data_IF_128265930442
#
_entry.id   IF_128265930442
#
_cell.length_a   1.000
_cell.length_b   1.000
_cell.length_c   1.000
_cell.angle_alpha   90.00
_cell.angle_beta   90.00
_cell.angle_gamma   90.00
#
_symmetry.space_group_name_H-M   'P 1'
#
loop_
_entity.id
_entity.type
_entity.pdbx_description
1 polymer ?
#
# COMPACT_ATOMS: atom_id res chain seq x y z
N UNK A 1 11.81 17.35 6.88
CA UNK A 1 13.36 17.97 7.38
C UNK A 1 13.85 16.61 6.95
N UNK A 2 14.74 17.16 5.67
CA UNK A 2 15.89 15.95 5.29
C UNK A 2 16.88 16.15 6.53
N UNK A 3 17.27 15.22 7.10
CA UNK A 3 18.58 15.64 7.95
C UNK A 3 19.62 15.48 7.97
N UNK A 4 20.06 14.83 6.73
CA UNK A 4 21.68 14.40 5.89
C UNK A 4 21.61 16.22 4.75
N UNK A 5 20.71 16.63 4.76
CA UNK A 5 20.90 17.61 3.84
C UNK A 5 20.43 18.95 4.42
N UNK A 6 20.09 18.91 5.50
CA UNK A 6 19.84 20.36 6.85
C UNK A 6 18.93 21.05 5.84
N UNK A 7 18.26 20.47 5.20
CA UNK A 7 17.02 21.33 4.30
C UNK A 7 15.62 20.78 4.85
N UNK A 8 14.72 21.98 4.52
CA UNK A 8 13.27 22.02 5.08
C UNK A 8 12.49 21.91 4.00
N UNK A 9 11.46 21.06 3.82
CA UNK A 9 10.39 21.10 2.53
C UNK A 9 9.23 21.14 2.76
N UNK A 10 8.48 21.81 2.02
CA UNK A 10 7.40 21.72 2.17
C UNK A 10 6.57 20.77 1.19
N UNK A 11 5.16 20.82 1.22
CA UNK A 11 4.31 19.99 0.38
C UNK A 11 4.80 20.21 -1.18
N UNK A 12 5.15 21.53 -1.20
CA UNK A 12 5.18 21.53 -2.66
C UNK A 12 6.72 21.09 -3.43
N UNK A 13 7.47 21.20 -2.92
CA UNK A 13 8.68 21.12 -2.66
C UNK A 13 9.08 19.46 -2.43
N UNK A 14 8.40 19.07 -1.60
CA UNK A 14 7.83 17.12 -1.95
C UNK A 14 7.57 16.96 -3.45
N UNK A 15 6.69 17.47 -3.35
CA UNK A 15 5.64 16.83 -4.47
C UNK A 15 7.00 16.69 -5.92
N UNK A 16 8.24 18.48 -5.92
CA UNK A 16 8.87 18.33 -7.19
C UNK A 16 10.13 17.26 -6.91
N UNK A 17 10.37 17.02 -5.75
CA UNK A 17 11.36 16.44 -5.56
C UNK A 17 11.24 14.79 -5.43
N UNK A 18 10.10 14.38 -5.33
CA UNK A 18 9.67 12.92 -5.59
C UNK A 18 9.18 12.89 -7.04
N UNK A 19 8.67 13.80 -7.74
CA UNK A 19 8.76 13.77 -9.15
C UNK A 19 10.12 13.63 -10.13
N UNK A 20 10.90 14.45 -9.53
CA UNK A 20 12.71 13.97 -9.99
C UNK A 20 12.87 13.01 -9.87
N UNK A 21 12.40 12.01 -8.81
CA UNK A 21 12.60 10.66 -8.43
C UNK A 21 12.01 9.59 -9.61
N UNK A 22 10.97 10.01 -9.64
CA UNK A 22 10.13 9.09 -10.54
C UNK A 22 10.67 9.40 -12.22
N UNK A 23 10.82 10.41 -12.66
CA UNK A 23 11.45 10.70 -13.54
C UNK A 23 12.88 10.37 -14.33
N UNK A 24 13.78 10.07 -12.98
CA UNK A 24 14.71 9.43 -12.87
C UNK A 24 14.99 8.27 -12.67
N UNK A 25 14.36 7.53 -11.69
CA UNK A 25 14.10 5.97 -11.58
C UNK A 25 13.13 4.75 -11.79
N UNK A 26 13.12 3.55 -12.22
CA UNK A 26 11.93 2.67 -12.18
C UNK A 26 10.82 2.87 -10.96
N UNK A 27 10.68 4.07 -10.46
CA UNK A 27 9.85 3.79 -9.38
C UNK A 27 8.27 3.47 -10.26
N UNK A 28 7.76 2.60 -9.65
CA UNK A 28 6.26 2.05 -9.82
C UNK A 28 5.14 2.11 -9.14
N UNK A 29 5.96 2.81 -7.30
CA UNK A 29 4.80 3.05 -6.20
C UNK A 29 5.34 4.03 -5.63
N UNK A 30 4.54 4.64 -4.58
CA UNK A 30 5.38 4.92 -3.58
C UNK A 30 3.67 5.19 -2.53
N UNK A 31 4.63 4.92 -0.99
CA UNK A 31 3.60 5.03 -0.19
C UNK A 31 3.82 6.00 0.87
N UNK A 32 2.68 6.59 0.79
CA UNK A 32 2.70 8.04 1.83
C UNK A 32 3.74 8.99 1.34
N UNK A 33 3.56 9.70 0.75
CA UNK A 33 4.03 10.88 -0.73
C UNK A 33 4.28 12.16 0.42
N UNK A 34 3.24 12.07 1.31
CA UNK A 34 2.91 13.11 1.74
C UNK A 34 3.10 13.28 3.54
N UNK A 35 2.63 14.37 3.68
CA UNK A 35 2.32 14.06 5.45
C UNK A 35 0.58 13.41 5.13
N UNK A 36 0.39 12.71 6.43
CA UNK A 36 -1.06 12.41 6.73
C UNK A 36 -2.32 13.53 6.98
N UNK A 37 -2.10 14.62 7.46
CA UNK A 37 -2.12 16.26 7.68
C UNK A 37 -2.57 16.20 6.59
N UNK A 38 -1.31 16.56 5.41
CA UNK A 38 -1.61 17.82 4.30
C UNK A 38 -1.91 17.08 3.13
N UNK A 39 -3.31 16.95 3.03
CA UNK A 39 -4.22 16.59 1.61
C UNK A 39 -4.13 17.37 0.56
N UNK A 40 -3.68 18.73 0.40
CA UNK A 40 -3.72 19.41 -0.66
C UNK A 40 -2.56 18.98 -1.64
N UNK A 41 -1.07 19.09 -1.20
CA UNK A 41 -0.09 18.30 -1.51
C UNK A 41 -0.32 17.08 -2.11
N UNK A 42 -1.11 16.28 -1.25
CA UNK A 42 -1.10 15.02 -1.57
C UNK A 42 -1.97 14.46 -2.81
N UNK A 43 -2.82 15.36 -3.08
CA UNK A 43 -3.61 15.18 -4.08
C UNK A 43 -3.20 16.02 -5.48
N UNK A 44 -2.41 17.50 -5.24
CA UNK A 44 -1.64 17.57 -6.26
C UNK A 44 -1.03 16.48 -6.70
N UNK A 45 0.51 15.85 -5.84
CA UNK A 45 1.10 14.73 -6.38
C UNK A 45 0.20 13.70 -7.01
N UNK A 46 -1.22 13.01 -6.30
CA UNK A 46 -1.87 12.10 -7.10
C UNK A 46 -2.17 12.73 -8.31
N UNK A 47 -2.90 14.20 -9.08
CA UNK A 47 -3.19 14.65 -9.86
C UNK A 47 -2.10 14.39 -11.04
N UNK A 48 -0.51 14.62 -10.71
CA UNK A 48 0.48 14.62 -11.21
C UNK A 48 1.04 13.11 -11.88
N UNK A 49 1.25 12.60 -11.03
CA UNK A 49 1.81 11.36 -10.91
C UNK A 49 0.75 9.32 -11.00
N UNK A 50 -0.18 10.35 -10.53
CA UNK A 50 -1.56 8.82 -10.75
C UNK A 50 -1.94 8.26 -11.69
N UNK A 51 -1.45 8.67 -13.00
CA UNK A 51 -1.95 7.53 -14.09
C UNK A 51 -0.65 7.04 -14.58
N UNK A 52 0.80 7.09 -13.73
CA UNK A 52 2.22 6.83 -14.56
C UNK A 52 2.38 5.59 -12.91
N UNK A 53 2.03 5.73 -11.70
CA UNK A 53 2.40 4.99 -10.77
C UNK A 53 1.55 4.50 -9.41
N UNK A 54 1.29 3.75 -8.79
CA UNK A 54 0.97 3.82 -7.74
C UNK A 54 1.11 4.57 -6.18
N UNK A 55 0.04 5.61 -5.90
CA UNK A 55 0.16 5.86 -5.06
C UNK A 55 -0.60 5.61 -3.80
N UNK A 56 -0.15 4.75 -2.96
CA UNK A 56 -0.18 4.39 -1.53
C UNK A 56 -0.41 5.38 -0.44
N UNK A 57 -1.91 5.11 -0.01
CA UNK A 57 -1.91 5.38 1.33
C UNK A 57 -2.23 4.74 2.48
N UNK A 58 -1.30 4.85 3.12
CA UNK A 58 -1.12 3.85 4.72
C UNK A 58 -1.78 5.00 5.33
N UNK A 59 -0.63 5.34 6.49
CA UNK A 59 -1.22 6.74 7.61
C UNK A 59 -2.35 7.28 7.44
N UNK A 60 -2.25 7.93 5.79
CA UNK A 60 -3.59 8.66 5.40
C UNK A 60 -5.00 8.07 5.40
N UNK A 61 -4.84 6.47 5.26
CA UNK A 61 -6.45 6.00 5.32
C UNK A 61 -6.57 4.82 6.51
N UNK A 62 -5.41 4.36 6.55
CA UNK A 62 -5.16 3.53 8.33
C UNK A 62 -6.04 2.27 7.87
N UNK A 63 -6.28 1.82 6.87
CA UNK A 63 -7.31 1.07 6.51
C UNK A 63 -8.65 0.81 7.14
N UNK A 64 -9.10 2.43 6.66
CA UNK A 64 -9.93 2.14 7.08
C UNK A 64 -11.62 2.85 5.77
N UNK A 65 -12.83 2.21 5.64
CA UNK A 65 -13.28 2.35 4.37
C UNK A 65 -13.71 3.59 4.16
N UNK A 66 -14.19 4.24 5.26
CA UNK A 66 -15.08 5.82 4.80
C UNK A 66 -13.91 6.26 4.36
N UNK A 67 -12.48 6.36 5.41
CA UNK A 67 -11.25 7.65 4.79
C UNK A 67 -11.27 7.55 3.27
N UNK A 68 -10.84 5.89 2.46
CA UNK A 68 -10.63 5.30 1.68
C UNK A 68 -12.11 6.09 0.46
N UNK A 69 -13.30 5.87 0.70
CA UNK A 69 -14.63 6.91 -0.12
C UNK A 69 -14.05 8.46 -0.31
N UNK A 70 -13.83 8.90 0.89
CA UNK A 70 -13.74 10.44 0.77
C UNK A 70 -12.17 10.29 0.30
N UNK A 71 -11.28 10.15 0.62
CA UNK A 71 -10.06 10.06 -0.69
C UNK A 71 -10.21 9.71 -1.79
N UNK A 72 -10.79 9.09 -2.85
CA UNK A 72 -11.57 9.06 -3.50
C UNK A 72 -11.88 9.81 -3.90
N UNK A 73 -13.35 10.41 -3.47
CA UNK A 73 -13.85 11.59 -3.76
C UNK A 73 -12.71 12.88 -3.79
N UNK A 74 -12.24 12.95 -2.80
CA UNK A 74 -11.06 14.32 -3.32
C UNK A 74 -9.83 14.00 -4.26
N UNK A 75 -9.68 12.97 -4.92
CA UNK A 75 -8.95 12.64 -6.17
C UNK A 75 -7.38 12.13 -4.94
N UNK A 76 -7.58 11.74 -3.74
CA UNK A 76 -5.91 11.45 -3.18
C UNK A 76 -5.55 9.99 -3.28
N UNK A 77 -4.51 9.86 -3.28
CA UNK A 77 -4.60 7.82 -3.31
C UNK A 77 -5.12 7.76 -5.12
N UNK A 78 -4.44 6.74 -5.55
CA UNK A 78 -5.04 5.49 -6.49
C UNK A 78 -4.77 4.16 -5.94
N UNK A 79 -4.02 4.24 -4.76
CA UNK A 79 -3.90 2.22 -4.29
C UNK A 79 -3.88 2.70 -2.67
N UNK A 80 -4.41 1.74 -1.63
CA UNK A 80 -4.45 1.43 -0.40
C UNK A 80 -3.87 0.25 0.09
N UNK A 81 -2.91 0.43 1.37
CA UNK A 81 -2.16 -0.23 2.43
C UNK A 81 -3.33 -0.77 3.12
N UNK A 82 -3.59 -1.78 3.32
CA UNK A 82 -4.33 -2.58 4.26
C UNK A 82 -3.88 -3.68 5.32
N UNK A 83 -4.00 -3.31 6.44
CA UNK A 83 -3.22 -3.96 7.28
C UNK A 83 -4.05 -4.41 8.55
N UNK A 84 -4.85 -5.42 8.91
CA UNK A 84 -5.69 -6.41 9.73
C UNK A 84 -5.47 -5.56 11.00
N UNK A 85 -4.27 -5.50 11.64
CA UNK A 85 -4.34 -5.18 13.14
C UNK A 85 -4.30 -3.58 12.88
N UNK A 86 -4.28 -2.33 11.83
CA UNK A 86 -4.89 -1.05 11.98
C UNK A 86 -6.22 -0.69 11.99
N UNK A 87 -7.27 -1.73 11.31
CA UNK A 87 -8.78 -1.78 11.43
C UNK A 87 -9.09 -2.41 12.65
N UNK A 88 -8.38 -3.53 13.17
CA UNK A 88 -9.02 -4.06 14.18
C UNK A 88 -9.66 -5.42 14.31
N UNK A 89 -10.42 -5.98 13.27
CA UNK A 89 -11.17 -6.81 12.49
C UNK A 89 -10.68 -7.33 11.19
N UNK A 90 -11.68 -8.65 10.96
CA UNK A 90 -11.23 -9.16 9.61
C UNK A 90 -12.40 -8.26 8.59
N UNK A 91 -13.55 -7.88 9.57
CA UNK A 91 -14.86 -7.57 9.02
C UNK A 91 -14.60 -6.41 8.39
N UNK A 92 -13.93 -5.40 9.27
CA UNK A 92 -13.68 -3.75 8.93
C UNK A 92 -12.07 -3.95 7.77
N UNK A 93 -11.72 -4.50 8.02
CA UNK A 93 -9.73 -5.04 7.27
C UNK A 93 -11.05 -4.83 6.03
N UNK A 94 -12.18 -6.11 5.59
CA UNK A 94 -12.62 -6.66 4.06
C UNK A 94 -13.05 -5.44 3.80
N UNK A 95 -13.82 -5.07 4.65
CA UNK A 95 -14.54 -3.25 4.14
C UNK A 95 -13.61 -2.28 3.80
N UNK A 96 -12.36 -2.08 3.96
CA UNK A 96 -11.59 -1.07 3.76
C UNK A 96 -11.19 -1.56 2.80
N UNK A 97 -10.52 -3.06 2.37
CA UNK A 97 -10.18 -3.82 0.62
C UNK A 97 -11.67 -3.34 -0.39
N UNK A 98 -12.60 -3.53 0.23
CA UNK A 98 -13.71 -3.98 -0.85
C UNK A 98 -13.77 -1.87 -1.41
N UNK A 99 -13.74 -1.16 0.06
CA UNK A 99 -13.96 0.36 -0.67
C UNK A 99 -12.55 0.49 -1.56
N UNK A 100 -11.74 0.43 -1.45
CA UNK A 100 -10.69 0.48 -2.22
C UNK A 100 -10.99 0.44 -3.87
N UNK A 101 -11.47 -1.53 -3.78
CA UNK A 101 -11.86 -2.28 -5.06
C UNK A 101 -13.13 -1.52 -5.83
N UNK A 102 -14.18 -0.90 -5.15
CA UNK A 102 -15.20 -0.47 -5.79
C UNK A 102 -15.17 0.63 -6.56
N UNK A 103 -14.36 1.71 -5.98
CA UNK A 103 -13.57 2.52 -6.28
C UNK A 103 -12.37 2.52 -7.39
N UNK A 104 -12.06 1.37 -7.91
CA UNK A 104 -10.82 0.50 -8.77
C UNK A 104 -9.52 1.22 -8.60
N UNK A 105 -9.55 1.39 -7.11
CA UNK A 105 -8.05 1.43 -6.69
C UNK A 105 -7.40 0.03 -6.90
N UNK A 106 -5.60 0.05 -6.85
CA UNK A 106 -5.34 -1.18 -6.49
C UNK A 106 -5.16 -1.28 -4.66
N UNK A 107 -4.53 -2.77 -4.46
CA UNK A 107 -4.40 -2.12 -2.90
C UNK A 107 -3.19 -3.97 -2.33
N UNK A 108 -2.83 -3.45 -1.52
CA UNK A 108 -1.66 -4.08 -1.09
C UNK A 108 -1.93 -4.64 0.61
N UNK A 109 -1.95 -5.73 0.48
CA UNK A 109 -2.34 -6.30 2.11
C UNK A 109 -0.70 -6.08 2.78
N UNK A 110 -0.65 -5.85 4.03
CA UNK A 110 0.64 -5.50 4.62
C UNK A 110 0.47 -5.93 5.61
N UNK A 111 1.83 -6.66 6.28
CA UNK A 111 2.71 -7.18 7.47
C UNK A 111 3.21 -5.65 8.14
N UNK A 112 3.79 -5.89 9.32
CA UNK A 112 3.90 -4.66 10.21
C UNK A 112 5.61 -4.38 10.38
N UNK A 113 6.33 -3.63 11.20
CA UNK A 113 7.00 -3.90 11.56
C UNK A 113 7.80 -4.92 12.87
N UNK A 114 6.69 -4.65 13.84
CA UNK A 114 6.83 -5.72 14.75
C UNK A 114 5.58 -6.88 14.31
N UNK A 115 6.21 -7.96 13.76
CA UNK A 115 5.64 -8.79 12.95
C UNK A 115 5.91 -10.44 14.41
N UNK A 116 5.05 -11.52 13.94
CA UNK A 116 5.32 -13.24 14.17
C UNK A 116 4.85 -13.92 13.32
N UNK A 117 5.13 -14.97 13.60
CA UNK A 117 5.23 -16.57 12.68
C UNK A 117 3.85 -16.61 11.75
N UNK A 118 2.69 -15.48 12.13
CA UNK A 118 1.67 -15.59 12.03
C UNK A 118 1.26 -15.32 10.87
N UNK A 119 0.87 -16.39 9.63
CA UNK A 119 0.64 -16.27 8.42
C UNK A 119 -0.73 -15.88 7.69
N UNK A 120 -1.73 -15.02 8.60
CA UNK A 120 -2.76 -15.00 8.13
C UNK A 120 -2.61 -13.83 6.73
N UNK A 121 -2.15 -13.01 6.84
CA UNK A 121 -2.22 -12.24 5.70
C UNK A 121 -2.03 -12.27 4.53
N UNK A 122 -0.77 -13.53 4.42
CA UNK A 122 -0.92 -13.77 3.19
C UNK A 122 -2.12 -14.83 2.58
N UNK A 123 -2.26 -15.92 3.41
CA UNK A 123 -4.03 -16.23 3.07
C UNK A 123 -5.18 -15.02 2.68
N UNK A 124 -5.01 -13.84 3.82
CA UNK A 124 -5.83 -12.68 2.98
C UNK A 124 -5.56 -12.20 2.07
N UNK A 125 -4.33 -11.89 1.77
CA UNK A 125 -3.90 -11.34 0.59
C UNK A 125 -4.23 -12.11 -0.89
N UNK A 126 -4.08 -13.34 -0.98
CA UNK A 126 -4.68 -14.31 -1.76
C UNK A 126 -6.34 -14.34 -1.70
N UNK A 127 -6.58 -14.90 -0.85
CA UNK A 127 -7.95 -15.26 -0.76
C UNK A 127 -9.04 -13.91 -1.29
N UNK A 128 -8.46 -13.10 -1.08
CA UNK A 128 -9.20 -11.67 -1.48
C UNK A 128 -8.89 -11.05 -2.61
N UNK A 129 -8.20 -11.91 -3.62
CA UNK A 129 -7.39 -10.82 -4.57
C UNK A 129 -6.71 -9.65 -4.12
N UNK A 130 -5.94 -9.41 -3.46
CA UNK A 130 -5.84 -8.03 -2.75
C UNK A 130 -4.47 -7.62 -4.33
N UNK A 131 -4.27 -8.41 -4.84
CA UNK A 131 -2.69 -8.12 -5.89
C UNK A 131 -1.66 -7.91 -5.64
N UNK A 132 -1.47 -7.51 -4.47
CA UNK A 132 -0.05 -7.34 -3.98
C UNK A 132 0.38 -7.61 -2.37
N UNK A 133 1.22 -8.08 -1.61
CA UNK A 133 1.68 -8.38 -0.52
C UNK A 133 3.18 -7.76 -0.07
N UNK A 134 2.76 -6.61 0.89
CA UNK A 134 3.93 -6.18 1.65
C UNK A 134 4.65 -6.73 2.88
N UNK A 135 5.70 -7.49 3.00
CA UNK A 135 6.30 -8.26 4.24
C UNK A 135 7.38 -8.00 4.57
N UNK A 136 7.93 -7.20 3.58
CA UNK A 136 9.48 -7.01 3.97
C UNK A 136 10.62 -7.86 3.46
N UNK A 137 11.92 -8.05 4.09
CA UNK A 137 13.16 -8.73 4.00
C UNK A 137 12.56 -10.11 3.84
N UNK A 138 13.89 -10.86 3.01
CA UNK A 138 13.83 -12.39 2.62
C UNK A 138 14.64 -12.80 4.21
N UNK A 139 14.67 -11.90 5.44
CA UNK A 139 15.48 -12.13 6.32
C UNK A 139 14.76 -12.58 7.97
N UNK A 140 14.95 -13.11 8.82
CA UNK A 140 13.94 -13.37 9.77
C UNK A 140 12.84 -14.48 9.64
N UNK A 141 12.57 -15.02 10.86
CA UNK A 141 11.37 -16.24 10.68
C UNK A 141 10.09 -15.99 10.19
N UNK A 142 9.64 -14.24 11.39
CA UNK A 142 8.45 -14.07 11.25
C UNK A 142 8.05 -13.45 9.41
N UNK A 143 9.24 -12.56 8.89
CA UNK A 143 8.75 -12.70 7.46
C UNK A 143 8.79 -13.77 6.59
N UNK A 144 9.97 -14.81 6.72
CA UNK A 144 10.46 -16.24 5.97
C UNK A 144 8.79 -16.82 6.36
N UNK A 145 7.88 -16.53 7.41
CA UNK A 145 7.01 -17.93 7.38
C UNK A 145 5.84 -17.42 5.95
N UNK A 146 5.80 -15.86 6.05
CA UNK A 146 4.73 -15.68 5.16
C UNK A 146 4.97 -15.69 3.62
N UNK A 147 6.56 -15.78 3.17
CA UNK A 147 6.48 -15.85 2.06
C UNK A 147 6.39 -17.34 1.60
N UNK A 148 7.07 -18.49 2.60
CA UNK A 148 6.92 -19.79 2.63
C UNK A 148 5.69 -19.88 1.99
N UNK A 149 4.20 -19.35 3.22
CA UNK A 149 3.43 -19.69 3.25
C UNK A 149 2.13 -19.44 1.75
N UNK A 150 3.10 -18.36 1.36
CA UNK A 150 2.79 -17.57 -0.13
C UNK A 150 3.02 -19.14 -1.40
N UNK A 151 3.99 -19.76 -1.01
CA UNK A 151 4.29 -20.88 -1.99
C UNK A 151 3.67 -22.00 -1.33
N UNK A 152 3.08 -22.38 -0.47
CA UNK A 152 2.26 -23.22 0.40
C UNK A 152 1.08 -22.53 -0.54
N UNK A 153 0.88 -21.66 -0.57
CA UNK A 153 -0.98 -21.76 -1.73
C UNK A 153 -0.90 -21.70 -2.89
N UNK A 154 0.19 -21.49 -3.23
CA UNK A 154 0.44 -21.63 -4.65
C UNK A 154 0.40 -22.94 -5.14
N UNK A 155 1.38 -23.69 -4.66
CA UNK A 155 1.10 -25.54 -4.12
C UNK A 155 -0.26 -25.63 -4.44
N UNK A 156 -1.17 -25.31 -3.67
CA UNK A 156 -2.20 -26.20 -3.46
C UNK A 156 -2.89 -25.37 -4.20
N UNK A 157 -2.85 -23.98 -5.08
CA UNK A 157 -3.70 -23.49 -6.21
C UNK A 157 -3.49 -24.70 -7.43
N UNK A 158 -2.01 -25.08 -7.76
CA UNK A 158 -1.75 -25.57 -8.66
C UNK A 158 -2.22 -24.59 -10.19
N UNK A 159 -2.50 -24.95 -11.06
CA UNK A 159 -2.71 -24.20 -12.21
C UNK A 159 -3.93 -22.82 -11.77
N UNK A 160 -4.58 -22.92 -10.87
CA UNK A 160 -5.35 -21.82 -11.11
C UNK A 160 -4.42 -20.74 -10.37
N UNK A 161 -3.25 -20.70 -10.13
CA UNK A 161 -2.13 -19.95 -9.57
C UNK A 161 -1.85 -18.81 -10.58
N UNK A 162 -2.26 -17.88 -10.24
CA UNK A 162 -1.98 -16.61 -11.64
C UNK A 162 -1.15 -15.41 -10.76
N UNK A 163 -0.12 -14.94 -11.18
CA UNK A 163 0.68 -13.58 -10.48
C UNK A 163 -0.14 -12.69 -10.62
N UNK A 164 -0.42 -11.65 -10.07
CA UNK A 164 -1.14 -10.21 -10.56
C UNK A 164 -0.51 -9.35 -11.33
N UNK A 165 -0.71 -9.11 -12.40
CA UNK A 165 0.00 -8.29 -13.36
C UNK A 165 0.52 -8.96 -14.29
N UNK A 166 0.01 -9.89 -14.42
CA UNK A 166 0.84 -10.89 -16.27
C UNK A 166 -0.13 -11.08 -16.54
#
# INVERSE_FOLDING_TARGET
>A
KLGLENRELDGADMVDMLGEWINRYPIISIEDPLGEDDPEPFRDFTRKYGDEILIIGDDFLVTNAERIDNAADAGICNSALIKPNQAGTITETKAALDAAKRVGWATVVSARSGETEDVTIAHLAVGWNAGQLKVGSFARSERMAKWNEVLRIEEALGDRAILAGT
#
